data_IF_610793423151
#
_entry.id   IF_610793423151
#
_cell.length_a   1.000
_cell.length_b   1.000
_cell.length_c   1.000
_cell.angle_alpha   90.00
_cell.angle_beta   90.00
_cell.angle_gamma   90.00
#
_symmetry.space_group_name_H-M   'P 1'
#
loop_
_entity.id
_entity.type
_entity.pdbx_description
1 polymer ?
#
# COMPACT_ATOMS: atom_id res chain seq x y z
N UNK A 1 -19.86 2.94 1.71
CA UNK A 1 -19.25 3.70 1.96
C UNK A 1 -18.80 4.49 0.55
N UNK A 2 -19.06 5.08 -0.19
CA UNK A 2 -18.15 5.49 -1.67
C UNK A 2 -17.62 6.82 -1.24
N UNK A 3 -16.58 6.69 -0.90
CA UNK A 3 -15.38 8.37 -1.13
C UNK A 3 -14.49 8.16 -2.73
N UNK A 4 -14.84 9.38 -2.92
CA UNK A 4 -14.26 10.58 -4.53
C UNK A 4 -13.67 11.40 -3.97
N UNK A 5 -13.34 12.30 -5.20
CA UNK A 5 -12.64 13.35 -5.43
C UNK A 5 -10.85 13.46 -4.15
N UNK A 6 -10.10 12.06 -4.92
CA UNK A 6 -9.46 11.54 -4.02
C UNK A 6 -7.83 12.83 -4.16
N UNK A 7 -7.33 12.71 -2.77
CA UNK A 7 -6.58 13.50 -2.80
C UNK A 7 -4.97 13.00 -4.10
N UNK A 8 -4.86 14.73 -4.30
CA UNK A 8 -3.72 14.45 -5.61
C UNK A 8 -2.88 15.49 -5.13
N UNK A 9 -1.60 15.06 -5.30
CA UNK A 9 -0.26 16.07 -4.70
C UNK A 9 0.05 17.40 -5.90
N UNK A 10 1.00 18.12 -5.44
CA UNK A 10 0.98 19.13 -6.39
C UNK A 10 1.02 18.55 -8.07
N UNK A 11 1.85 17.23 -8.30
CA UNK A 11 2.17 17.09 -9.64
C UNK A 11 0.50 16.36 -9.66
N UNK A 12 -0.40 16.62 -9.61
CA UNK A 12 -2.01 16.01 -9.94
C UNK A 12 -1.91 14.46 -10.43
N UNK A 13 -0.74 13.90 -8.96
CA UNK A 13 -0.67 12.54 -9.19
C UNK A 13 -1.05 12.06 -7.87
N UNK A 14 -2.00 10.79 -7.69
CA UNK A 14 -3.03 10.14 -6.47
C UNK A 14 -2.12 9.72 -5.60
N UNK A 15 -1.78 10.16 -4.46
CA UNK A 15 -1.58 9.63 -2.76
C UNK A 15 -1.10 8.21 -3.29
N UNK A 16 -2.50 7.51 -2.93
CA UNK A 16 -3.34 5.94 -3.40
C UNK A 16 -2.66 5.75 -4.75
N UNK A 17 -1.76 4.41 -4.83
CA UNK A 17 -1.35 4.11 -6.28
C UNK A 17 -2.48 2.80 -5.94
N UNK A 18 -2.82 2.58 -7.22
CA UNK A 18 -4.12 1.64 -7.70
C UNK A 18 -3.39 0.70 -8.63
N UNK A 19 -2.05 1.11 -9.25
CA UNK A 19 -1.35 0.50 -10.76
C UNK A 19 0.12 -0.38 -10.24
N UNK A 20 0.23 -0.32 -8.94
CA UNK A 20 1.25 -0.84 -8.55
C UNK A 20 1.44 -2.19 -8.29
N UNK A 21 -0.06 -2.75 -7.62
CA UNK A 21 -0.14 -4.35 -7.37
C UNK A 21 -1.53 -4.24 -7.61
N UNK A 22 -2.21 -5.15 -8.98
CA UNK A 22 -3.42 -5.29 -8.71
C UNK A 22 -4.22 -5.87 -7.53
N UNK A 23 -3.50 -6.82 -6.53
CA UNK A 23 -4.52 -6.86 -5.17
C UNK A 23 -4.09 -5.89 -4.23
N UNK A 24 -3.63 -4.86 -4.58
CA UNK A 24 -3.27 -4.05 -3.06
C UNK A 24 -3.67 -2.57 -3.72
N UNK A 25 -3.68 -1.29 -2.61
CA UNK A 25 -3.50 -0.42 -2.70
C UNK A 25 -2.12 -0.14 -1.97
N UNK A 26 -1.44 1.19 -2.33
CA UNK A 26 -0.30 1.20 -2.16
C UNK A 26 -0.08 3.01 -1.77
N UNK A 27 0.79 3.13 -0.89
CA UNK A 27 1.21 4.51 -0.59
C UNK A 27 1.84 4.69 -1.81
N UNK A 28 2.49 5.88 -2.75
CA UNK A 28 3.29 6.04 -4.06
C UNK A 28 4.42 6.61 -2.84
N UNK A 29 5.39 6.10 -2.92
CA UNK A 29 6.70 6.87 -2.37
C UNK A 29 7.50 7.96 -3.39
N UNK A 30 7.56 9.03 -2.66
CA UNK A 30 7.99 10.17 -2.96
C UNK A 30 9.48 10.18 -3.87
N UNK A 31 10.21 9.08 -3.33
CA UNK A 31 11.60 8.66 -4.09
C UNK A 31 11.59 7.82 -5.01
N UNK A 32 10.10 7.72 -6.03
CA UNK A 32 10.06 6.83 -7.00
C UNK A 32 9.77 7.17 -8.19
N UNK A 33 9.62 8.57 -8.01
CA UNK A 33 9.14 9.46 -9.12
C UNK A 33 10.56 9.94 -10.45
N UNK A 34 11.54 9.55 -10.35
CA UNK A 34 12.59 9.67 -10.54
C UNK A 34 12.80 7.72 -11.40
N UNK A 35 12.80 7.83 -12.81
CA UNK A 35 13.18 5.76 -13.43
C UNK A 35 14.67 5.99 -13.20
N UNK A 36 15.07 6.39 -12.21
CA UNK A 36 16.85 6.00 -11.57
C UNK A 36 16.58 4.76 -11.34
N UNK A 37 17.50 3.68 -11.51
CA UNK A 37 17.72 2.29 -10.89
C UNK A 37 17.69 2.72 -9.71
N UNK A 38 16.85 1.79 -8.31
CA UNK A 38 17.10 1.79 -7.12
C UNK A 38 18.27 1.54 -6.38
N UNK A 39 18.56 2.47 -5.98
CA UNK A 39 19.76 1.85 -5.26
C UNK A 39 19.51 0.97 -4.29
N UNK A 40 21.11 0.03 -3.86
CA UNK A 40 20.98 -1.13 -3.21
C UNK A 40 20.20 -0.85 -1.71
N UNK A 41 20.78 0.48 -1.15
CA UNK A 41 20.39 0.43 0.21
C UNK A 41 18.95 1.00 0.27
N UNK A 42 18.08 1.08 -0.67
CA UNK A 42 16.54 1.64 -1.05
C UNK A 42 15.77 0.15 -1.24
N UNK A 43 16.33 -0.94 -1.87
CA UNK A 43 15.94 -2.19 -1.95
C UNK A 43 16.10 -2.56 -0.70
N UNK A 44 17.17 -2.73 0.17
CA UNK A 44 17.42 -3.02 1.34
C UNK A 44 16.21 -2.32 2.34
N UNK A 45 15.85 -1.33 2.12
CA UNK A 45 15.58 -0.31 2.97
C UNK A 45 13.36 -0.67 2.94
N UNK A 46 13.21 -1.22 1.61
CA UNK A 46 11.95 -1.73 1.25
C UNK A 46 11.60 -3.31 1.47
N UNK A 47 12.69 -4.12 1.60
CA UNK A 47 12.36 -5.41 1.93
C UNK A 47 12.33 -5.57 3.97
N UNK A 48 12.45 -4.33 4.69
CA UNK A 48 12.21 -4.29 5.87
C UNK A 48 10.22 -4.33 5.80
N UNK A 49 10.06 -5.38 6.79
CA UNK A 49 8.69 -5.30 7.47
C UNK A 49 8.14 -3.97 7.88
N UNK A 50 8.41 -3.12 8.11
CA UNK A 50 8.11 -2.07 8.34
C UNK A 50 7.88 -0.62 7.49
N UNK A 51 8.40 -1.20 6.25
CA UNK A 51 8.31 -0.64 5.11
C UNK A 51 7.17 -1.28 4.46
N UNK A 52 6.69 -2.38 4.13
CA UNK A 52 5.52 -3.24 4.01
C UNK A 52 4.04 -2.71 4.86
N UNK A 53 4.49 -2.63 6.04
CA UNK A 53 3.36 -2.36 6.79
C UNK A 53 3.18 -0.85 6.83
N UNK A 54 4.27 0.02 6.26
CA UNK A 54 3.57 1.64 5.81
C UNK A 54 2.55 1.94 4.53
N UNK A 55 3.60 1.14 3.94
CA UNK A 55 3.60 1.07 2.30
C UNK A 55 2.17 0.68 1.55
N UNK A 56 1.70 -0.75 2.31
CA UNK A 56 0.94 -1.49 1.78
C UNK A 56 -0.31 -1.53 2.81
N UNK A 57 -1.53 -1.45 2.09
CA UNK A 57 -2.82 -1.85 2.73
C UNK A 57 -3.19 -2.94 2.90
N UNK A 58 -2.79 -3.63 2.34
CA UNK A 58 -2.83 -4.90 2.42
C UNK A 58 -2.04 -5.82 3.92
N UNK A 59 -1.12 -5.12 3.47
CA UNK A 59 0.07 -5.18 4.62
C UNK A 59 -0.69 -4.85 5.80
N UNK A 60 -0.95 -3.81 6.19
CA UNK A 60 -1.13 -3.18 7.29
C UNK A 60 -2.67 -3.93 7.40
N UNK A 61 -3.98 -4.28 6.53
CA UNK A 61 -4.96 -4.25 7.37
C UNK A 61 -4.73 -6.01 8.05
N UNK A 62 -3.74 -6.61 8.02
CA UNK A 62 -3.03 -7.42 8.08
C UNK A 62 -3.27 -7.94 10.12
N UNK A 63 -2.86 -6.65 10.14
CA UNK A 63 -2.60 -6.66 11.47
C UNK A 63 -3.41 -5.73 12.17
N UNK A 64 -4.29 -5.06 11.71
CA UNK A 64 -5.21 -3.95 12.40
C UNK A 64 -5.95 -4.55 13.10
N UNK A 65 -5.82 -5.72 13.17
CA UNK A 65 -6.87 -6.98 14.51
C UNK A 65 -5.89 -7.51 15.32
N UNK A 66 -5.66 -7.73 16.25
CA UNK A 66 -4.91 -8.89 17.19
C UNK A 66 -5.09 -10.13 16.91
N UNK A 67 -6.93 -9.95 17.04
CA UNK A 67 -7.58 -11.21 17.21
C UNK A 67 -7.81 -11.34 16.06
N UNK A 68 -8.00 -12.43 14.91
CA UNK A 68 -8.89 -13.04 14.10
C UNK A 68 -10.10 -13.69 14.56
N UNK A 69 -10.94 -12.65 14.05
CA UNK A 69 -12.28 -12.97 14.01
C UNK A 69 -12.95 -14.16 12.99
N UNK A 70 -14.07 -14.88 13.39
CA UNK A 70 -14.56 -15.84 12.99
C UNK A 70 -15.68 -15.62 11.70
N UNK A 71 -16.55 -14.54 12.28
CA UNK A 71 -17.52 -13.89 11.43
C UNK A 71 -17.18 -12.97 10.59
N UNK A 72 -15.93 -12.11 10.56
CA UNK A 72 -15.28 -11.53 9.69
C UNK A 72 -14.15 -11.63 9.34
N UNK A 73 -14.12 -10.90 7.85
CA UNK A 73 -12.97 -10.88 6.67
C UNK A 73 -12.44 -9.41 6.16
N UNK A 74 -11.53 -8.99 6.06
CA UNK A 74 -11.19 -7.87 5.02
C UNK A 74 -11.02 -8.55 4.03
N UNK A 75 -11.71 -7.61 2.89
CA UNK A 75 -11.38 -8.04 1.23
C UNK A 75 -10.67 -7.03 0.71
N UNK A 76 -9.65 -7.12 -0.10
CA UNK A 76 -8.75 -6.05 -0.68
C UNK A 76 -8.72 -6.35 -1.98
N UNK A 77 -9.54 -5.17 -2.68
CA UNK A 77 -9.56 -5.53 -4.16
C UNK A 77 -9.80 -6.89 -5.16
N UNK A 78 -11.00 -7.10 -3.92
CA UNK A 78 -11.62 -8.69 -4.53
C UNK A 78 -10.73 -9.75 -3.80
N UNK A 79 -9.59 -9.59 -3.28
CA UNK A 79 -8.79 -10.91 -3.21
C UNK A 79 -8.85 -10.55 -1.11
N UNK A 80 -8.95 -11.62 -0.51
CA UNK A 80 -9.12 -11.48 0.89
C UNK A 80 -7.63 -11.65 1.58
N UNK A 81 -7.49 -10.79 2.84
CA UNK A 81 -6.07 -10.48 3.03
C UNK A 81 -6.31 -11.50 4.24
N UNK A 82 -5.59 -11.73 4.93
CA UNK A 82 -4.65 -13.06 5.57
C UNK A 82 -4.27 -12.49 7.13
#
# INVERSE_FOLDING_TARGET
VIIYNLWLNEEGIYELSFDDDDKDIRLRDEGVNGGKRLHHKELDRRSHISYHLRYSLRAYASMLYLKKFENFKIILRGVPVE
#
